data_IF_072701282702
#
_entry.id   IF_072701282702
#
_cell.length_a   1.000
_cell.length_b   1.000
_cell.length_c   1.000
_cell.angle_alpha   90.00
_cell.angle_beta   90.00
_cell.angle_gamma   90.00
#
_symmetry.space_group_name_H-M   'P 1'
#
loop_
_entity.id
_entity.type
_entity.pdbx_description
1 polymer ?
#
# COMPACT_ATOMS: atom_id res chain seq x y z
N UNK A 1 29.83 8.11 1.29
CA UNK A 1 28.98 6.73 1.24
C UNK A 1 28.96 6.69 2.99
N UNK A 2 29.59 6.65 3.66
CA UNK A 2 29.74 6.24 5.31
C UNK A 2 28.54 7.69 5.86
N UNK A 3 28.61 8.76 5.44
CA UNK A 3 27.74 9.88 6.22
C UNK A 3 26.24 9.82 5.65
N UNK A 4 26.32 8.80 4.46
CA UNK A 4 24.38 8.62 3.96
C UNK A 4 23.98 7.69 4.96
N UNK A 5 25.02 6.65 4.76
CA UNK A 5 24.17 5.59 6.23
C UNK A 5 23.97 6.25 7.24
N UNK A 6 24.83 6.72 7.61
CA UNK A 6 24.30 6.87 9.47
C UNK A 6 22.80 8.18 9.22
N UNK A 7 23.26 8.85 8.28
CA UNK A 7 21.90 9.81 8.00
C UNK A 7 20.86 8.95 8.12
N UNK A 8 20.66 7.73 6.88
CA UNK A 8 19.98 6.66 6.45
C UNK A 8 19.31 6.31 7.84
N UNK A 9 20.03 5.78 8.78
CA UNK A 9 20.03 4.69 10.26
C UNK A 9 19.23 6.28 10.99
N UNK A 10 19.68 7.22 10.95
CA UNK A 10 19.33 8.21 12.44
C UNK A 10 17.60 8.61 11.90
N UNK A 11 17.79 8.74 10.25
CA UNK A 11 15.96 9.18 9.88
C UNK A 11 15.35 7.88 10.00
N UNK A 12 15.65 6.39 9.92
CA UNK A 12 15.32 5.50 10.29
C UNK A 12 14.34 5.25 11.98
N UNK A 13 15.42 5.17 12.10
CA UNK A 13 15.23 5.64 14.32
C UNK A 13 14.64 6.25 14.68
N UNK A 14 14.03 7.80 13.80
CA UNK A 14 13.11 8.63 14.50
C UNK A 14 11.71 8.27 14.04
N UNK A 15 11.46 7.48 13.14
CA UNK A 15 10.05 6.73 12.57
C UNK A 15 10.19 5.81 13.30
N UNK A 16 10.51 4.88 13.89
CA UNK A 16 10.28 3.99 14.71
C UNK A 16 9.76 4.26 15.91
N UNK A 17 9.75 5.25 16.90
CA UNK A 17 8.98 5.64 17.82
C UNK A 17 7.41 5.89 17.91
N UNK A 18 7.06 6.31 16.34
CA UNK A 18 5.49 6.11 16.03
C UNK A 18 4.67 4.70 15.69
N UNK A 19 5.61 4.16 15.14
CA UNK A 19 4.69 3.09 14.42
C UNK A 19 4.68 2.25 15.35
N UNK A 20 4.91 2.17 17.14
CA UNK A 20 4.91 1.51 18.52
C UNK A 20 3.23 1.37 18.59
N UNK A 21 2.39 2.53 17.80
CA UNK A 21 1.55 2.36 18.62
C UNK A 21 0.08 2.67 16.96
N UNK A 22 0.86 2.44 15.84
CA UNK A 22 0.31 2.32 14.66
C UNK A 22 -0.61 1.41 14.35
N UNK A 23 -1.88 1.20 14.11
CA UNK A 23 -2.27 0.19 13.48
C UNK A 23 -1.69 -0.83 12.33
N UNK A 24 -0.77 -1.73 12.38
CA UNK A 24 -0.15 -2.54 11.11
C UNK A 24 -0.97 -3.40 11.26
N UNK A 25 -1.28 -3.86 9.51
CA UNK A 25 -1.32 -4.86 8.95
C UNK A 25 -0.31 -5.39 7.83
N UNK A 26 -0.12 -6.68 7.90
CA UNK A 26 0.99 -7.04 7.08
C UNK A 26 1.06 -8.55 6.37
N UNK A 27 1.24 -8.20 5.00
CA UNK A 27 0.56 -9.71 4.37
C UNK A 27 1.42 -10.16 2.91
N UNK A 28 0.31 -10.60 2.03
CA UNK A 28 0.78 -10.88 0.59
C UNK A 28 -0.32 -10.08 -0.72
N UNK A 29 0.20 -9.97 -1.17
CA UNK A 29 -0.76 -9.69 -2.13
C UNK A 29 0.00 -9.94 -4.12
N UNK A 30 -1.10 -9.58 -4.85
CA UNK A 30 -0.80 -9.52 -6.09
C UNK A 30 -1.38 -7.81 -6.74
N UNK A 31 0.00 -7.17 -6.85
CA UNK A 31 -0.03 -6.03 -6.86
C UNK A 31 1.72 -5.67 -6.93
N UNK A 32 1.94 -5.07 -8.01
CA UNK A 32 3.00 -5.34 -8.85
C UNK A 32 3.78 -6.15 -8.39
N UNK A 33 3.07 -7.36 -9.22
CA UNK A 33 3.59 -8.75 -9.13
C UNK A 33 3.19 -9.63 -8.26
N UNK A 34 3.96 -10.79 -7.58
CA UNK A 34 4.10 -11.17 -6.09
C UNK A 34 4.73 -10.06 -4.94
N UNK A 35 3.37 -9.80 -3.84
CA UNK A 35 4.10 -8.72 -3.24
C UNK A 35 3.95 -8.74 -1.97
N UNK A 36 4.90 -8.39 -0.94
CA UNK A 36 4.89 -8.07 0.56
C UNK A 36 3.72 -6.79 0.23
N UNK A 37 2.96 -6.56 1.63
CA UNK A 37 2.15 -5.70 1.68
C UNK A 37 1.81 -5.44 2.99
N UNK A 38 2.15 -3.98 3.69
CA UNK A 38 1.58 -3.40 4.75
C UNK A 38 1.02 -2.06 4.63
N UNK A 39 -0.53 -2.17 5.85
CA UNK A 39 -1.09 -1.20 5.84
C UNK A 39 -0.36 -0.78 7.64
N UNK A 40 0.03 0.75 7.28
CA UNK A 40 0.30 1.48 8.59
C UNK A 40 -0.31 2.64 9.09
N UNK A 41 -1.37 2.86 9.27
CA UNK A 41 -2.03 3.64 9.93
C UNK A 41 -3.26 4.23 8.26
N UNK A 42 -2.37 5.20 7.75
CA UNK A 42 -3.33 5.52 6.32
C UNK A 42 -2.44 5.37 5.40
N UNK A 43 -1.04 4.26 5.59
CA UNK A 43 -0.10 3.77 4.39
C UNK A 43 -0.42 2.97 4.06
N UNK A 44 -0.78 2.63 2.61
CA UNK A 44 -0.40 1.34 2.18
C UNK A 44 1.15 1.02 1.51
N UNK A 45 1.88 -0.03 2.09
CA UNK A 45 2.90 -0.08 1.53
C UNK A 45 3.03 -1.40 0.58
N UNK A 46 3.73 -1.25 -0.63
CA UNK A 46 3.31 -2.41 -1.54
C UNK A 46 5.03 -2.33 -1.60
N UNK A 47 6.11 -3.79 -1.58
CA UNK A 47 7.14 -3.93 -2.22
C UNK A 47 6.75 -5.51 -3.06
N UNK A 48 7.04 -5.44 -4.21
CA UNK A 48 6.58 -6.47 -5.04
C UNK A 48 7.82 -7.06 -6.12
N UNK A 49 7.71 -8.06 -6.81
CA UNK A 49 9.05 -8.72 -7.35
C UNK A 49 8.95 -7.24 -8.59
N UNK A 50 8.47 -6.97 -9.12
CA UNK A 50 8.37 -5.51 -10.12
C UNK A 50 8.62 -4.15 -9.92
N UNK A 51 8.33 -3.76 -8.68
CA UNK A 51 8.61 -2.32 -7.68
C UNK A 51 8.03 -2.43 -6.36
N UNK A 52 7.81 -0.95 -6.44
CA UNK A 52 7.42 -0.90 -5.02
C UNK A 52 6.09 0.40 -5.13
N UNK A 53 5.24 0.51 -4.45
CA UNK A 53 4.11 1.48 -4.07
C UNK A 53 4.06 2.07 -2.79
N UNK A 54 3.56 3.18 -2.65
CA UNK A 54 2.99 3.63 -1.58
C UNK A 54 1.71 4.68 -1.68
N UNK A 55 0.93 4.29 -1.09
CA UNK A 55 -0.88 5.01 -0.92
C UNK A 55 -0.85 5.70 0.29
N UNK A 56 -1.63 6.69 0.36
CA UNK A 56 -2.05 7.38 1.17
C UNK A 56 -4.09 7.00 1.25
N UNK A 57 -4.25 6.65 2.45
CA UNK A 57 -5.64 6.90 2.87
C UNK A 57 -6.35 8.07 2.78
N UNK A 58 -6.70 8.46 1.73
CA UNK A 58 -7.20 9.76 2.00
C UNK A 58 -8.87 9.61 2.80
N UNK A 59 -9.71 8.63 2.34
CA UNK A 59 -11.00 8.48 3.03
C UNK A 59 -10.95 7.14 3.16
N UNK A 60 -11.76 6.05 4.01
CA UNK A 60 -11.81 5.08 4.75
C UNK A 60 -13.68 5.28 5.29
N UNK A 61 -14.11 3.80 5.14
CA UNK A 61 -15.84 3.77 5.45
C UNK A 61 -15.71 2.26 5.97
N UNK A 62 -17.19 2.37 6.76
CA UNK A 62 -17.94 0.55 6.50
C UNK A 62 -19.33 0.91 5.70
N UNK A 63 -19.27 -0.15 5.15
CA UNK A 63 -20.59 -0.41 4.37
C UNK A 63 -22.20 -0.54 4.94
N UNK A 64 -21.68 -1.26 6.33
CA UNK A 64 -22.94 -1.22 7.21
C UNK A 64 -21.92 -1.67 8.43
N UNK A 65 -22.70 -1.33 10.06
CA UNK A 65 -22.04 -2.06 10.76
C UNK A 65 -22.40 -3.44 11.25
N UNK A 66 -23.16 -4.27 10.80
CA UNK A 66 -22.80 -5.62 10.30
C UNK A 66 -22.60 -6.22 9.74
N UNK A 67 -22.24 -5.95 8.26
CA UNK A 67 -21.12 -6.54 7.44
C UNK A 67 -19.32 -6.39 7.79
N UNK A 68 -19.09 -7.15 7.46
CA UNK A 68 -17.81 -7.39 7.82
C UNK A 68 -16.62 -6.82 6.97
N UNK A 69 -17.10 -5.68 5.96
CA UNK A 69 -16.79 -4.86 4.51
C UNK A 69 -16.61 -3.26 4.95
N UNK A 70 -15.44 -3.03 4.70
CA UNK A 70 -14.99 -1.75 4.11
C UNK A 70 -14.40 -1.21 3.15
N UNK A 71 -14.53 -0.01 2.95
CA UNK A 71 -13.70 0.65 1.81
C UNK A 71 -12.73 1.83 2.05
N UNK A 72 -12.11 2.07 0.84
CA UNK A 72 -11.36 3.20 1.03
C UNK A 72 -11.18 3.41 -0.29
N UNK A 73 -10.58 4.94 -0.21
CA UNK A 73 -10.32 5.91 -1.52
C UNK A 73 -8.48 6.44 -0.95
N UNK A 74 -7.72 5.87 -2.26
CA UNK A 74 -6.49 6.02 -1.76
C UNK A 74 -5.93 7.04 -3.08
N UNK A 75 -4.56 7.34 -2.85
CA UNK A 75 -3.84 8.28 -3.82
C UNK A 75 -2.30 8.04 -3.50
N UNK A 76 -1.54 7.55 -4.55
CA UNK A 76 0.00 7.37 -4.11
C UNK A 76 0.87 7.31 -5.72
N UNK A 77 1.80 6.73 -5.39
CA UNK A 77 2.82 6.14 -6.19
C UNK A 77 3.72 5.34 -6.12
N UNK A 78 4.37 4.86 -7.82
CA UNK A 78 4.90 3.59 -7.86
C UNK A 78 5.97 3.81 -8.42
N UNK A 79 6.72 2.85 -8.44
CA UNK A 79 8.15 2.83 -9.06
C UNK A 79 8.76 1.86 -9.57
N UNK A 80 8.70 1.13 -10.89
CA UNK A 80 9.42 -0.20 -11.24
C UNK A 80 10.91 -0.45 -10.78
N UNK A 81 11.52 -1.18 -10.55
CA UNK A 81 12.81 -1.73 -10.40
C UNK A 81 13.42 -1.39 -11.73
N UNK A 82 13.29 -1.50 -12.64
CA UNK A 82 14.08 -1.44 -13.94
C UNK A 82 13.15 -0.38 -15.11
N UNK A 83 12.16 -0.50 -14.84
CA UNK A 83 11.85 0.64 -15.72
C UNK A 83 9.96 1.09 -14.84
N UNK A 84 9.74 2.54 -15.26
CA UNK A 84 8.05 2.90 -14.82
C UNK A 84 7.98 3.51 -13.55
N UNK A 85 7.73 4.78 -13.25
CA UNK A 85 7.13 5.63 -12.67
C UNK A 85 5.83 6.21 -12.75
N UNK A 86 5.35 6.31 -11.55
CA UNK A 86 3.83 6.97 -11.75
C UNK A 86 3.01 7.08 -10.69
N UNK A 87 1.67 7.54 -10.66
CA UNK A 87 0.77 7.77 -9.78
C UNK A 87 -0.32 6.84 -9.79
N UNK A 88 -1.07 6.81 -8.49
CA UNK A 88 -1.74 5.74 -8.74
C UNK A 88 -3.00 6.37 -8.04
N UNK A 89 -4.09 5.97 -8.10
CA UNK A 89 -5.66 6.14 -7.21
C UNK A 89 -6.23 4.81 -6.67
N UNK A 90 -5.94 4.24 -5.99
CA UNK A 90 -6.79 2.57 -5.52
C UNK A 90 -8.20 3.62 -5.16
N UNK A 91 -9.02 2.43 -5.47
CA UNK A 91 -10.10 2.43 -5.05
C UNK A 91 -10.87 0.93 -4.74
N UNK A 92 -10.82 0.85 -3.28
CA UNK A 92 -10.45 -0.91 -2.46
C UNK A 92 -11.78 -1.39 -1.57
N UNK A 93 -11.39 -1.95 -1.67
CA UNK A 93 -12.94 -3.04 -0.13
C UNK A 93 -11.80 -4.14 0.18
N UNK A 94 -12.12 -4.11 1.59
CA UNK A 94 -11.74 -5.14 2.52
C UNK A 94 -12.50 -5.87 3.29
N UNK A 95 -12.70 -7.33 3.47
CA UNK A 95 -13.38 -8.00 4.09
C UNK A 95 -12.77 -8.70 5.18
N UNK A 96 -12.85 -8.39 6.70
CA UNK A 96 -12.86 -9.20 7.51
C UNK A 96 -13.24 -10.72 7.90
N UNK A 97 -12.27 -11.48 7.28
CA UNK A 97 -13.72 -12.94 7.41
C UNK A 97 -13.24 -13.83 8.78
N UNK A 98 -12.05 -13.22 9.48
CA UNK A 98 -11.18 -13.62 11.14
C UNK A 98 -10.89 -12.86 11.37
N UNK A 99 -10.62 -13.15 12.98
CA UNK A 99 -10.40 -12.70 13.58
C UNK A 99 -8.41 -12.18 13.61
N UNK A 100 -8.27 -10.83 13.10
CA UNK A 100 -7.15 -10.01 12.88
C UNK A 100 -6.92 -10.52 10.87
N UNK A 101 -7.62 -11.13 10.41
CA UNK A 101 -7.63 -11.13 8.77
C UNK A 101 -8.72 -10.34 7.95
N UNK A 102 -7.81 -10.14 7.01
CA UNK A 102 -8.39 -9.33 5.77
C UNK A 102 -8.03 -9.97 4.87
N UNK A 103 -9.25 -9.90 4.15
CA UNK A 103 -9.11 -10.42 2.38
C UNK A 103 -9.27 -8.96 1.94
N UNK A 104 -8.35 -8.44 0.86
CA UNK A 104 -8.81 -6.91 0.18
C UNK A 104 -8.53 -7.32 -1.38
N UNK A 105 -9.67 -6.42 -2.17
CA UNK A 105 -8.80 -6.02 -3.59
C UNK A 105 -9.57 -4.38 -3.82
N UNK A 106 -8.57 -4.19 -5.18
CA UNK A 106 -8.73 -2.86 -5.45
C UNK A 106 -8.68 -3.08 -6.82
N UNK A 107 -9.10 -1.74 -7.26
CA UNK A 107 -9.03 -0.81 -9.05
C UNK A 107 -8.07 -0.23 -8.98
N UNK A 108 -7.13 -0.06 -9.51
CA UNK A 108 -6.54 1.98 -9.74
C UNK A 108 -6.19 2.46 -11.07
N UNK A 109 -7.12 3.63 -10.93
CA UNK A 109 -6.23 4.18 -11.86
C UNK A 109 -4.40 4.37 -11.94
N UNK A 110 -4.07 4.56 -13.39
CA UNK A 110 -2.43 5.12 -13.14
C UNK A 110 -1.85 5.50 -14.40
N UNK A 111 -1.64 6.77 -13.76
CA UNK A 111 -0.46 7.54 -14.77
C UNK A 111 0.45 7.18 -14.92
N UNK A 112 1.15 6.28 -15.85
CA UNK A 112 2.71 6.33 -16.21
C UNK A 112 3.19 7.49 -16.75
N UNK A 113 4.31 7.85 -16.37
CA UNK A 113 5.35 8.98 -16.84
C UNK A 113 6.94 8.89 -16.89
N UNK A 114 6.71 7.05 -17.54
CA UNK A 114 8.04 7.00 -17.81
C UNK A 114 8.09 6.95 -19.78
N UNK A 115 8.84 7.76 -20.13
CA UNK A 115 9.10 7.83 -21.75
C UNK A 115 8.26 8.86 -22.09
N UNK A 116 7.11 8.26 -21.80
CA UNK A 116 5.91 9.02 -22.72
C UNK A 116 4.58 9.06 -21.64
N UNK A 117 3.46 10.00 -21.81
CA UNK A 117 2.31 9.69 -20.56
C UNK A 117 1.73 8.30 -21.33
N UNK A 118 1.53 7.15 -19.97
CA UNK A 118 0.22 6.70 -20.62
C UNK A 118 -0.61 6.71 -19.28
N UNK A 119 -1.83 6.27 -19.50
CA UNK A 119 -2.54 6.03 -18.37
C UNK A 119 -3.37 4.93 -18.82
N UNK A 120 -3.44 3.86 -17.46
CA UNK A 120 -4.26 2.85 -17.61
C UNK A 120 -4.91 2.23 -16.09
N UNK A 121 -5.54 1.11 -16.44
CA UNK A 121 -6.18 0.68 -14.84
C UNK A 121 -6.08 -0.53 -14.33
N UNK A 122 -5.22 -0.79 -13.46
CA UNK A 122 -4.92 -1.87 -12.71
C UNK A 122 -5.75 -2.25 -11.80
N UNK A 123 -5.47 -3.47 -10.94
CA UNK A 123 -6.30 -3.87 -9.62
C UNK A 123 -4.92 -4.53 -9.24
N UNK A 124 -5.24 -4.96 -7.47
CA UNK A 124 -4.67 -5.65 -6.85
C UNK A 124 -5.27 -6.43 -5.87
N UNK A 125 -4.95 -7.38 -5.32
CA UNK A 125 -5.44 -8.56 -4.54
C UNK A 125 -4.79 -9.42 -3.35
N UNK A 126 -4.65 -8.83 -2.18
CA UNK A 126 -3.86 -9.61 -0.90
C UNK A 126 -4.80 -10.07 0.28
N UNK A 127 -4.29 -10.66 1.00
CA UNK A 127 -4.62 -10.93 2.33
C UNK A 127 -3.60 -10.56 3.36
N UNK A 128 -3.96 -9.71 4.38
CA UNK A 128 -3.67 -9.22 5.58
C UNK A 128 -3.67 -9.79 7.02
N UNK A 129 -3.30 -9.49 7.64
CA UNK A 129 -3.03 -9.97 9.45
C UNK A 129 -2.81 -8.40 9.95
N UNK A 130 -3.66 -8.31 10.36
CA UNK A 130 -3.43 -6.93 11.88
C UNK A 130 -3.15 -7.30 13.49
N UNK A 131 -2.29 -6.55 13.91
CA UNK A 131 -1.58 -6.74 15.19
C UNK A 131 -2.63 -5.57 16.04
#
# INVERSE_FOLDING_TARGET
MKKFIVISILVLTLFLSDIAQAQVKVGVAIDMDLSVVAQVDRYNLVLGDSGFAVDYLVKTGRFDNNTPLSWYVAGGGWAGWDDGFGVRAPLGISWYFAKGWDLYGQVQPVADFDNDFDFSVDGAIGVRFAF
#
